data_IF_179924277589
#
_entry.id   IF_179924277589
#
_cell.length_a   1.000
_cell.length_b   1.000
_cell.length_c   1.000
_cell.angle_alpha   90.00
_cell.angle_beta   90.00
_cell.angle_gamma   90.00
#
_symmetry.space_group_name_H-M   'P 1'
#
loop_
_entity.id
_entity.type
_entity.pdbx_description
1 polymer ?
#
# COMPACT_ATOMS: atom_id res chain seq x y z
N UNK A 1 18.76 -25.33 -7.15
CA UNK A 1 17.63 -25.33 -6.78
C UNK A 1 16.31 -25.47 -8.40
N UNK A 2 15.67 -26.74 -7.94
CA UNK A 2 14.58 -26.95 -9.00
C UNK A 2 13.43 -25.85 -8.75
N UNK A 3 12.74 -25.13 -10.06
CA UNK A 3 12.00 -24.35 -10.02
C UNK A 3 10.59 -25.28 -9.10
N UNK A 4 9.71 -24.19 -8.24
CA UNK A 4 9.05 -24.77 -7.77
C UNK A 4 7.56 -24.84 -8.10
N UNK A 5 7.43 -25.07 -10.21
CA UNK A 5 6.27 -24.97 -10.26
C UNK A 5 7.16 -25.97 -11.46
N UNK A 6 5.87 -26.22 -12.35
CA UNK A 6 5.95 -27.49 -13.66
C UNK A 6 5.49 -26.60 -14.89
N UNK A 7 4.41 -25.70 -14.23
CA UNK A 7 4.04 -25.11 -15.49
C UNK A 7 3.95 -23.45 -15.46
N UNK A 8 3.73 -23.19 -16.32
CA UNK A 8 3.39 -21.36 -15.74
C UNK A 8 2.14 -20.85 -16.92
N UNK A 9 1.30 -20.15 -15.87
CA UNK A 9 -0.24 -19.66 -16.95
C UNK A 9 -0.21 -18.34 -16.97
N UNK A 10 0.06 -18.14 -18.38
CA UNK A 10 -0.86 -16.30 -18.29
C UNK A 10 -2.06 -15.95 -18.10
N UNK A 11 -2.39 -14.97 -16.98
CA UNK A 11 -3.82 -14.85 -16.96
C UNK A 11 -3.94 -13.32 -17.17
N UNK A 12 -4.93 -13.52 -17.80
CA UNK A 12 -5.76 -11.37 -17.57
C UNK A 12 -6.92 -11.75 -17.93
N UNK A 13 -7.71 -11.06 -16.25
CA UNK A 13 -9.21 -11.05 -15.69
C UNK A 13 -9.96 -9.83 -16.69
N UNK A 14 -10.95 -9.65 -17.28
CA UNK A 14 -12.03 -8.80 -17.12
C UNK A 14 -12.96 -8.79 -16.82
N UNK A 15 -13.15 -7.57 -15.74
CA UNK A 15 -14.45 -7.53 -14.96
C UNK A 15 -15.32 -6.66 -14.75
N UNK A 16 -16.71 -6.77 -14.65
CA UNK A 16 -17.53 -5.45 -14.60
C UNK A 16 -17.29 -4.43 -13.90
N UNK A 17 -17.37 -3.18 -14.27
CA UNK A 17 -17.42 -2.51 -13.74
C UNK A 17 -18.03 -1.29 -14.21
N UNK A 18 -18.30 -0.01 -13.07
CA UNK A 18 -18.76 0.94 -13.21
C UNK A 18 -18.26 2.72 -12.85
N UNK A 19 -17.89 3.37 -13.50
CA UNK A 19 -17.52 4.73 -13.64
C UNK A 19 -17.95 5.57 -12.37
N UNK A 20 -19.54 5.40 -11.99
CA UNK A 20 -20.13 6.31 -11.42
C UNK A 20 -19.93 5.53 -9.47
N UNK A 21 -19.89 4.61 -9.64
CA UNK A 21 -19.45 4.04 -8.25
C UNK A 21 -18.41 3.06 -7.96
N UNK A 22 -18.36 1.97 -8.83
CA UNK A 22 -17.75 0.23 -8.71
C UNK A 22 -16.01 0.56 -9.74
N UNK A 23 -15.28 1.09 -9.24
CA UNK A 23 -14.38 1.23 -10.11
C UNK A 23 -12.93 1.43 -9.04
N UNK A 24 -11.43 0.59 -9.48
CA UNK A 24 -10.43 0.78 -9.01
C UNK A 24 -9.77 2.09 -8.44
N UNK A 25 -10.52 3.13 -9.31
CA UNK A 25 -10.75 4.57 -9.08
C UNK A 25 -10.66 5.16 -7.77
N UNK A 26 -11.80 4.53 -7.30
CA UNK A 26 -12.69 4.78 -6.35
C UNK A 26 -12.68 3.86 -4.75
N UNK A 27 -12.53 2.72 -5.11
CA UNK A 27 -12.55 1.67 -4.59
C UNK A 27 -10.95 1.00 -3.99
N UNK A 28 -10.79 0.61 -3.33
CA UNK A 28 -9.27 -0.62 -2.65
C UNK A 28 -9.48 -1.79 -3.84
N UNK A 29 -8.39 -2.50 -3.83
CA UNK A 29 -8.55 -3.58 -4.90
C UNK A 29 -9.16 -4.60 -4.34
N UNK A 30 -8.87 -4.31 -2.85
CA UNK A 30 -9.28 -5.90 -1.87
C UNK A 30 -11.11 -5.28 -1.78
N UNK A 31 -11.40 -4.45 -1.79
CA UNK A 31 -12.81 -3.38 -1.90
C UNK A 31 -13.87 -4.42 -2.70
N UNK A 32 -12.98 -3.99 -4.25
CA UNK A 32 -13.48 -3.96 -5.22
C UNK A 32 -13.69 -5.64 -5.48
N UNK A 33 -12.66 -6.61 -5.51
CA UNK A 33 -12.70 -7.97 -5.61
C UNK A 33 -13.74 -8.90 -4.58
N UNK A 34 -14.17 -8.28 -3.20
CA UNK A 34 -15.01 -8.76 -2.06
C UNK A 34 -16.00 -7.90 -2.33
N UNK A 35 -16.62 -7.46 -3.20
CA UNK A 35 -18.10 -6.63 -3.36
C UNK A 35 -18.75 -7.32 -3.81
N UNK A 36 -20.26 -7.77 -2.91
CA UNK A 36 -21.25 -8.48 -3.97
C UNK A 36 -21.25 -8.14 -5.70
N UNK A 37 -21.03 -7.13 -6.05
CA UNK A 37 -20.75 -6.92 -7.24
C UNK A 37 -19.72 -7.77 -8.01
N UNK A 38 -18.82 -7.79 -7.80
CA UNK A 38 -18.07 -8.29 -8.54
C UNK A 38 -18.42 -9.61 -9.53
N UNK A 39 -18.00 -9.79 -10.85
CA UNK A 39 -18.11 -10.50 -11.57
C UNK A 39 -17.26 -10.39 -12.65
N UNK A 40 -16.29 -11.34 -13.12
CA UNK A 40 -15.78 -11.72 -14.00
C UNK A 40 -16.68 -11.75 -15.70
N UNK A 41 -16.41 -11.29 -16.04
CA UNK A 41 -16.73 -11.80 -17.53
C UNK A 41 -16.67 -12.47 -18.09
N UNK A 42 -14.92 -13.02 -17.85
CA UNK A 42 -13.93 -14.21 -18.66
C UNK A 42 -12.74 -13.25 -18.15
N UNK A 43 -11.68 -14.80 -18.27
CA UNK A 43 -10.32 -14.89 -18.28
C UNK A 43 -9.72 -15.47 -19.75
N UNK A 44 -8.88 -14.62 -20.63
CA UNK A 44 -7.15 -15.22 -20.84
C UNK A 44 -6.61 -15.41 -20.32
N UNK A 45 -6.58 -17.03 -20.75
CA UNK A 45 -5.19 -18.47 -20.32
C UNK A 45 -4.01 -18.53 -21.67
N UNK A 46 -3.01 -18.39 -21.23
CA UNK A 46 -1.92 -19.32 -22.03
C UNK A 46 -1.08 -19.91 -21.44
N UNK A 47 -0.52 -21.33 -22.01
CA UNK A 47 0.41 -21.83 -20.96
C UNK A 47 1.91 -21.39 -21.80
N UNK A 48 2.19 -20.69 -21.19
CA UNK A 48 3.83 -19.72 -21.52
C UNK A 48 4.54 -20.91 -21.88
N UNK A 49 5.66 -20.91 -22.77
CA UNK A 49 6.51 -21.33 -23.57
C UNK A 49 5.75 -22.53 -24.57
N UNK A 50 4.50 -22.61 -24.66
CA UNK A 50 3.94 -23.73 -25.69
C UNK A 50 3.65 -22.90 -26.82
N UNK A 51 3.11 -24.18 -28.08
CA UNK A 51 2.59 -23.76 -28.90
C UNK A 51 1.07 -23.04 -29.27
N UNK A 52 0.33 -23.44 -27.59
CA UNK A 52 -1.48 -23.52 -27.62
C UNK A 52 -1.46 -22.40 -28.00
N UNK A 53 -2.67 -21.77 -28.42
CA UNK A 53 -3.29 -20.88 -28.60
C UNK A 53 -4.04 -19.96 -27.45
N UNK A 54 -4.01 -18.78 -27.04
CA UNK A 54 -4.25 -18.34 -26.00
C UNK A 54 -6.43 -18.44 -25.93
N UNK A 55 -6.66 -19.14 -24.96
CA UNK A 55 -8.33 -19.03 -24.96
C UNK A 55 -8.51 -17.89 -23.75
N UNK A 56 -9.87 -17.49 -24.63
CA UNK A 56 -11.06 -16.87 -23.52
C UNK A 56 -11.88 -17.61 -23.16
N UNK A 57 -12.06 -17.72 -21.71
CA UNK A 57 -13.24 -18.43 -21.00
C UNK A 57 -13.80 -17.42 -20.29
N UNK A 58 -15.20 -17.82 -20.32
CA UNK A 58 -16.31 -16.95 -19.85
C UNK A 58 -16.56 -17.08 -18.42
N UNK A 59 -16.59 -15.97 -17.32
CA UNK A 59 -17.12 -16.15 -16.17
C UNK A 59 -17.94 -17.55 -16.01
N UNK A 60 -18.96 -18.00 -16.04
CA UNK A 60 -19.49 -19.34 -16.03
C UNK A 60 -18.80 -20.80 -16.07
N UNK A 61 -17.91 -20.56 -17.37
CA UNK A 61 -16.54 -21.47 -17.42
C UNK A 61 -15.34 -21.69 -16.57
N UNK A 62 -15.18 -20.63 -16.13
CA UNK A 62 -14.00 -19.98 -15.51
C UNK A 62 -13.69 -21.08 -13.92
N UNK A 63 -14.61 -21.82 -13.08
CA UNK A 63 -14.66 -22.52 -12.25
C UNK A 63 -14.22 -24.05 -12.58
N UNK A 64 -14.69 -24.42 -13.66
CA UNK A 64 -14.60 -25.74 -14.31
C UNK A 64 -12.96 -25.93 -15.13
N UNK A 65 -12.55 -24.62 -15.56
CA UNK A 65 -11.78 -25.14 -15.94
C UNK A 65 -10.40 -24.40 -15.27
N UNK A 66 -10.40 -23.72 -14.03
CA UNK A 66 -9.00 -23.72 -13.22
C UNK A 66 -8.80 -24.88 -12.56
N UNK A 67 -10.47 -25.52 -11.83
CA UNK A 67 -10.31 -27.04 -11.64
C UNK A 67 -9.74 -27.62 -12.06
N UNK A 68 -9.25 -27.91 -13.31
CA UNK A 68 -8.40 -28.85 -14.23
C UNK A 68 -6.99 -28.79 -14.16
N UNK A 69 -6.26 -27.72 -13.03
CA UNK A 69 -5.13 -27.50 -12.99
C UNK A 69 -4.98 -27.64 -11.51
N UNK A 70 -3.75 -28.67 -11.61
CA UNK A 70 -2.68 -28.59 -10.40
C UNK A 70 -2.35 -27.53 -9.95
N UNK A 71 -2.51 -26.72 -8.78
CA UNK A 71 -2.49 -25.45 -8.42
C UNK A 71 -0.55 -25.64 -7.53
N UNK A 72 -0.70 -26.75 -7.13
CA UNK A 72 0.61 -26.89 -6.68
C UNK A 72 1.73 -27.19 -7.09
N UNK A 73 1.46 -27.01 -8.36
CA UNK A 73 2.79 -27.13 -9.17
C UNK A 73 2.32 -25.91 -10.73
N UNK A 74 1.56 -25.41 -10.14
CA UNK A 74 1.30 -24.53 -11.78
C UNK A 74 1.60 -22.92 -11.28
N UNK A 75 2.37 -22.12 -11.72
CA UNK A 75 2.68 -21.01 -11.03
C UNK A 75 1.72 -20.25 -12.74
N UNK A 76 1.95 -18.70 -12.38
CA UNK A 76 0.76 -17.78 -12.73
C UNK A 76 1.91 -16.69 -13.23
N UNK A 77 1.51 -15.81 -14.29
CA UNK A 77 2.50 -14.78 -14.94
C UNK A 77 1.40 -13.80 -15.09
N UNK A 78 1.42 -12.47 -14.88
CA UNK A 78 0.72 -11.29 -15.23
C UNK A 78 1.04 -10.06 -14.84
N UNK A 79 0.61 -8.97 -15.84
CA UNK A 79 1.07 -7.79 -15.49
C UNK A 79 -0.12 -6.65 -14.85
N UNK A 80 0.82 -6.61 -13.58
CA UNK A 80 -0.01 -5.99 -12.03
C UNK A 80 -0.60 -7.40 -11.39
N UNK A 81 0.01 -8.82 -11.25
CA UNK A 81 -0.48 -9.52 -10.72
C UNK A 81 -1.17 -9.62 -9.34
N UNK A 82 -0.55 -8.87 -8.39
CA UNK A 82 -2.03 -8.51 -7.35
C UNK A 82 -3.51 -8.86 -7.98
N UNK A 83 -3.59 -7.84 -8.71
CA UNK A 83 -5.52 -7.87 -9.32
C UNK A 83 -5.61 -9.53 -9.55
N UNK A 84 -5.05 -10.01 -10.52
CA UNK A 84 -5.59 -11.10 -11.34
C UNK A 84 -5.49 -12.14 -10.09
N UNK A 85 -4.72 -12.43 -9.59
CA UNK A 85 -4.19 -13.26 -8.56
C UNK A 85 -4.99 -13.22 -7.28
N UNK A 86 -5.41 -12.13 -6.78
CA UNK A 86 -6.50 -12.11 -5.85
C UNK A 86 -7.84 -12.69 -6.66
N UNK A 87 -8.12 -12.19 -7.73
CA UNK A 87 -9.30 -13.18 -8.22
C UNK A 87 -9.64 -14.57 -8.64
N UNK A 88 -8.12 -14.91 -8.42
CA UNK A 88 -7.74 -16.66 -8.48
C UNK A 88 -8.17 -16.86 -7.26
N UNK A 89 -7.62 -16.80 -6.16
CA UNK A 89 -7.28 -16.82 -4.80
C UNK A 89 -8.92 -16.55 -4.02
N UNK A 90 -9.48 -15.16 -4.41
CA UNK A 90 -10.57 -15.08 -3.42
C UNK A 90 -11.88 -15.28 -4.03
N UNK A 91 -11.93 -15.35 -5.37
CA UNK A 91 -12.98 -15.58 -6.03
C UNK A 91 -13.38 -17.11 -6.10
N UNK A 92 -12.28 -17.51 -6.80
CA UNK A 92 -12.36 -19.11 -7.28
C UNK A 92 -11.57 -20.25 -5.84
N UNK A 93 -10.67 -20.14 -5.24
CA UNK A 93 -10.77 -20.38 -4.20
C UNK A 93 -8.92 -21.33 -4.93
N UNK A 94 -8.17 -20.99 -5.71
CA UNK A 94 -7.48 -21.37 -6.38
C UNK A 94 -5.96 -20.62 -6.24
N UNK A 95 -4.69 -21.30 -5.60
CA UNK A 95 -3.13 -20.50 -5.04
C UNK A 95 -1.91 -20.99 -6.05
N UNK A 96 -1.87 -19.85 -6.60
CA UNK A 96 -0.68 -20.73 -7.83
C UNK A 96 0.86 -20.85 -7.14
N UNK A 97 1.53 -21.75 -7.05
CA UNK A 97 2.65 -22.17 -6.65
C UNK A 97 3.83 -21.29 -6.53
N UNK A 98 3.69 -19.97 -7.88
CA UNK A 98 4.90 -19.37 -7.61
C UNK A 98 4.12 -18.13 -8.79
N UNK A 99 4.53 -16.86 -8.43
CA UNK A 99 3.41 -15.63 -8.89
C UNK A 99 4.45 -15.02 -9.70
N UNK A 100 4.89 -14.69 -11.25
CA UNK A 100 5.32 -13.87 -11.30
C UNK A 100 4.57 -12.27 -11.91
N UNK A 101 5.61 -11.47 -11.74
CA UNK A 101 4.83 -10.22 -12.44
C UNK A 101 5.73 -9.10 -13.00
N UNK A 102 5.04 -8.68 -14.04
CA UNK A 102 5.93 -8.25 -14.99
C UNK A 102 6.07 -6.33 -15.02
N UNK A 103 5.04 -6.28 -13.82
CA UNK A 103 4.60 -4.87 -13.57
C UNK A 103 6.03 -4.50 -12.72
N UNK A 104 6.33 -5.80 -11.35
CA UNK A 104 6.97 -5.52 -10.35
C UNK A 104 8.41 -5.84 -11.03
N UNK A 105 8.92 -6.56 -11.88
CA UNK A 105 10.07 -6.66 -12.83
C UNK A 105 10.79 -5.54 -13.15
N UNK A 106 9.64 -4.80 -14.09
CA UNK A 106 9.76 -3.88 -14.68
C UNK A 106 10.11 -2.59 -13.86
N UNK A 107 9.59 -2.34 -12.91
CA UNK A 107 9.80 -1.29 -11.77
C UNK A 107 11.11 -1.43 -11.27
N UNK A 108 11.83 -2.62 -11.00
CA UNK A 108 13.31 -2.66 -10.08
C UNK A 108 14.40 -2.53 -11.29
N UNK A 109 14.27 -2.87 -13.01
CA UNK A 109 14.70 -2.85 -13.92
C UNK A 109 14.76 -1.41 -14.26
N UNK A 110 13.74 -1.12 -14.60
CA UNK A 110 13.53 0.60 -15.18
C UNK A 110 13.37 1.59 -14.08
N UNK A 111 12.70 1.18 -13.13
CA UNK A 111 12.52 2.42 -12.11
C UNK A 111 11.35 3.27 -12.27
N UNK A 112 10.61 3.51 -11.02
CA UNK A 112 9.50 4.59 -11.69
C UNK A 112 9.12 5.47 -11.95
N UNK A 113 10.27 6.17 -12.57
CA UNK A 113 9.65 7.38 -13.68
C UNK A 113 9.69 7.23 -14.99
N UNK A 114 9.84 5.88 -15.34
CA UNK A 114 9.89 5.17 -16.68
C UNK A 114 8.47 4.88 -17.33
N UNK A 115 7.68 4.88 -16.44
CA UNK A 115 6.36 4.31 -16.61
C UNK A 115 6.58 2.92 -17.09
N UNK A 116 5.59 2.33 -16.23
CA UNK A 116 5.63 0.90 -16.21
C UNK A 116 4.07 -0.27 -16.41
N UNK A 117 3.42 1.11 -17.07
CA UNK A 117 2.10 0.21 -17.90
C UNK A 117 2.48 -0.96 -18.81
N UNK A 118 1.71 -1.62 -18.88
CA UNK A 118 1.88 -2.76 -20.19
C UNK A 118 1.85 -1.80 -21.46
N UNK A 119 1.10 -1.11 -21.72
CA UNK A 119 1.26 -0.08 -22.83
C UNK A 119 2.25 0.52 -23.12
N UNK A 120 2.91 1.13 -22.02
CA UNK A 120 4.16 1.78 -22.11
C UNK A 120 5.52 0.99 -22.46
N UNK A 121 5.56 -0.47 -21.62
CA UNK A 121 6.59 -1.14 -21.74
C UNK A 121 6.61 -1.81 -23.31
N UNK A 122 5.23 -2.33 -23.60
CA UNK A 122 4.98 -2.89 -25.23
C UNK A 122 5.48 -1.72 -25.92
N UNK A 123 5.15 -0.37 -26.00
CA UNK A 123 6.36 0.44 -26.89
C UNK A 123 7.22 0.63 -26.89
N UNK A 124 8.11 0.59 -25.71
CA UNK A 124 9.53 0.99 -25.41
C UNK A 124 10.33 0.26 -25.98
N UNK A 125 9.78 -1.65 -26.00
CA UNK A 125 10.23 -2.52 -26.66
C UNK A 125 10.19 -2.95 -28.26
N UNK A 126 9.06 -2.25 -29.22
CA UNK A 126 9.08 -2.29 -30.05
C UNK A 126 7.86 -3.31 -30.88
N UNK A 127 7.17 -3.79 -29.42
CA UNK A 127 5.75 -4.24 -29.40
C UNK A 127 4.48 -3.60 -30.10
N UNK A 128 3.77 -4.97 -31.19
CA UNK A 128 2.56 -4.04 -30.97
C UNK A 128 1.94 -3.11 -30.28
N UNK A 129 1.57 -2.14 -30.71
CA UNK A 129 0.36 -1.24 -29.85
C UNK A 129 -0.28 -1.82 -28.85
N UNK A 130 -0.66 -1.68 -27.25
CA UNK A 130 -1.76 -2.24 -26.87
C UNK A 130 -2.97 -1.61 -27.71
N UNK A 131 -4.13 -2.39 -27.84
CA UNK A 131 -5.50 -1.93 -29.14
C UNK A 131 -6.19 -1.19 -27.88
N UNK A 132 -6.68 -0.50 -28.09
CA UNK A 132 -8.17 0.00 -27.78
C UNK A 132 -9.15 -0.78 -28.16
N UNK A 133 -9.85 -0.86 -26.85
CA UNK A 133 -11.42 -1.54 -26.73
C UNK A 133 -12.86 0.01 -27.38
N UNK A 134 -12.78 -0.46 -28.52
CA UNK A 134 -13.56 -0.05 -29.09
C UNK A 134 -14.75 0.28 -28.86
N UNK A 135 -15.56 -0.90 -27.87
CA UNK A 135 -17.08 -1.06 -26.96
C UNK A 135 -16.46 -0.54 -25.50
N UNK A 136 -16.79 0.59 -25.16
CA UNK A 136 -16.71 0.16 -23.85
C UNK A 136 -17.73 -0.44 -22.55
N UNK A 137 -16.74 -1.39 -21.96
CA UNK A 137 -17.82 -2.08 -20.86
C UNK A 137 -18.57 -1.40 -19.28
N UNK A 138 -18.35 0.08 -19.38
CA UNK A 138 -18.82 1.03 -18.48
C UNK A 138 -20.07 0.70 -18.24
N UNK A 139 -20.55 0.24 -16.84
CA UNK A 139 -21.70 -0.25 -16.20
C UNK A 139 -22.70 -1.41 -17.15
N UNK A 140 -22.22 -2.18 -18.02
CA UNK A 140 -22.34 -2.74 -18.26
C UNK A 140 -22.62 -4.39 -17.05
N UNK A 141 -23.72 -4.83 -17.19
CA UNK A 141 -24.09 -6.28 -16.13
C UNK A 141 -23.22 -7.59 -17.23
N UNK A 142 -23.69 -7.27 -18.46
CA UNK A 142 -23.83 -8.50 -19.48
C UNK A 142 -23.38 -8.19 -20.78
N UNK A 143 -22.66 -9.14 -21.03
CA UNK A 143 -22.32 -8.57 -22.77
C UNK A 143 -23.07 -9.29 -23.47
N UNK A 144 -22.97 -8.65 -24.58
CA UNK A 144 -23.53 -9.11 -26.12
C UNK A 144 -22.76 -9.88 -26.22
N UNK A 145 -22.72 -10.79 -27.43
CA UNK A 145 -21.85 -11.71 -28.13
C UNK A 145 -20.62 -10.81 -28.88
N UNK A 146 -21.01 -9.45 -29.57
CA UNK A 146 -20.45 -9.05 -29.89
C UNK A 146 -19.12 -7.87 -29.29
N UNK A 147 -19.27 -7.25 -28.10
CA UNK A 147 -18.80 -6.83 -27.22
C UNK A 147 -17.80 -7.81 -26.64
N UNK A 148 -18.48 -8.98 -26.09
CA UNK A 148 -17.26 -9.84 -25.51
C UNK A 148 -16.51 -10.68 -26.72
N UNK A 149 -16.98 -10.90 -27.79
CA UNK A 149 -16.17 -11.02 -28.56
C UNK A 149 -14.55 -10.37 -28.86
N UNK A 150 -15.37 -8.87 -28.78
CA UNK A 150 -13.79 -7.73 -28.80
C UNK A 150 -13.47 -7.51 -27.89
N UNK A 151 -14.06 -8.18 -26.26
CA UNK A 151 -13.85 -7.91 -25.10
C UNK A 151 -12.58 -9.01 -25.20
N UNK A 152 -12.65 -10.23 -25.41
CA UNK A 152 -11.88 -11.77 -25.73
C UNK A 152 -10.50 -11.08 -26.46
N UNK A 153 -10.63 -10.64 -27.52
CA UNK A 153 -9.06 -10.62 -28.35
C UNK A 153 -8.66 -9.09 -27.83
N UNK A 154 -9.63 -8.15 -27.06
CA UNK A 154 -8.06 -7.33 -26.72
C UNK A 154 -7.50 -8.20 -25.18
N UNK A 155 -8.18 -8.95 -24.16
CA UNK A 155 -7.56 -10.03 -23.47
C UNK A 155 -6.38 -10.91 -23.99
N UNK A 156 -6.89 -11.72 -24.77
CA UNK A 156 -5.90 -11.94 -25.54
C UNK A 156 -4.79 -11.37 -26.18
N UNK A 157 -4.39 -10.17 -26.51
CA UNK A 157 -3.60 -9.47 -27.09
C UNK A 157 -2.84 -8.65 -25.64
N UNK A 158 -3.58 -8.72 -24.61
CA UNK A 158 -3.00 -7.89 -23.11
C UNK A 158 -1.79 -9.05 -22.56
N UNK A 159 -2.10 -10.78 -22.78
CA UNK A 159 -1.35 -11.97 -22.31
C UNK A 159 -0.56 -11.89 -23.80
N UNK A 160 -0.78 -12.06 -25.15
CA UNK A 160 0.42 -11.87 -25.44
C UNK A 160 1.44 -10.64 -25.27
N UNK A 161 1.12 -9.51 -25.07
CA UNK A 161 1.79 -8.11 -24.61
C UNK A 161 2.30 -8.54 -23.29
N UNK A 162 2.16 -9.45 -22.23
CA UNK A 162 2.15 -9.79 -21.03
C UNK A 162 3.95 -10.65 -21.29
N UNK A 163 3.24 -11.64 -22.02
CA UNK A 163 4.39 -12.27 -22.53
C UNK A 163 5.38 -11.97 -22.73
N UNK A 164 5.31 -11.17 -24.10
CA UNK A 164 6.85 -10.43 -24.56
C UNK A 164 7.32 -9.29 -23.52
N UNK A 165 6.72 -8.87 -23.07
CA UNK A 165 7.26 -7.93 -21.86
C UNK A 165 8.10 -8.93 -20.96
N UNK A 166 7.57 -10.29 -20.53
CA UNK A 166 8.06 -10.78 -19.60
C UNK A 166 9.35 -11.69 -20.31
N UNK A 167 9.39 -11.83 -21.31
CA UNK A 167 10.33 -12.77 -22.30
C UNK A 167 11.55 -11.33 -22.23
N UNK A 168 11.50 -10.26 -22.38
CA UNK A 168 12.13 -8.99 -23.08
C UNK A 168 12.81 -8.82 -20.88
N UNK A 169 12.34 -8.80 -20.25
CA UNK A 169 13.06 -8.76 -18.59
C UNK A 169 13.18 -9.74 -17.86
N UNK A 170 12.58 -11.14 -18.54
CA UNK A 170 13.60 -12.06 -17.76
C UNK A 170 14.83 -12.45 -17.94
N UNK A 171 15.66 -11.87 -19.45
CA UNK A 171 17.02 -12.06 -19.45
C UNK A 171 18.26 -11.31 -18.22
N UNK A 172 18.59 -11.93 -17.69
CA UNK A 172 18.90 -11.96 -16.71
C UNK A 172 18.92 -11.13 -14.92
N UNK A 173 17.29 -11.88 -15.00
CA UNK A 173 16.56 -11.33 -14.09
C UNK A 173 16.90 -12.30 -12.53
N UNK A 174 17.43 -11.76 -11.69
CA UNK A 174 18.20 -12.75 -10.54
C UNK A 174 16.88 -13.41 -10.10
N UNK A 175 16.95 -14.64 -10.11
CA UNK A 175 15.96 -15.63 -9.34
C UNK A 175 15.79 -15.45 -7.62
N UNK A 176 16.45 -14.92 -6.90
CA UNK A 176 16.20 -14.33 -5.77
C UNK A 176 14.69 -13.42 -5.99
N UNK A 177 15.01 -12.20 -6.51
CA UNK A 177 14.69 -11.46 -6.94
C UNK A 177 13.18 -11.59 -7.16
N UNK A 178 12.81 -12.32 -8.20
CA UNK A 178 11.83 -13.08 -8.14
C UNK A 178 10.84 -14.12 -7.16
N UNK A 179 11.52 -14.85 -6.21
CA UNK A 179 11.29 -15.11 -5.16
C UNK A 179 11.07 -13.80 -4.15
N UNK A 180 11.33 -12.55 -4.31
CA UNK A 180 10.95 -11.90 -3.17
C UNK A 180 9.75 -10.88 -3.61
N UNK A 181 9.58 -11.06 -4.96
CA UNK A 181 8.09 -10.77 -6.10
C UNK A 181 6.99 -11.46 -5.71
N UNK A 182 7.22 -12.71 -5.78
CA UNK A 182 6.07 -13.99 -5.55
C UNK A 182 5.70 -13.90 -3.69
N UNK A 183 6.82 -13.60 -2.68
CA UNK A 183 6.20 -13.74 -1.62
C UNK A 183 5.54 -12.43 -1.12
N UNK A 184 6.13 -11.09 -1.35
CA UNK A 184 5.37 -9.79 -1.69
C UNK A 184 4.11 -10.17 -1.69
N UNK A 185 3.88 -10.60 -3.02
CA UNK A 185 2.52 -11.21 -3.91
C UNK A 185 1.82 -11.70 -3.21
N UNK A 186 2.35 -12.59 -2.64
CA UNK A 186 1.24 -14.01 -1.45
C UNK A 186 0.85 -13.14 0.07
N UNK A 187 1.78 -12.43 0.45
CA UNK A 187 1.02 -11.94 1.11
C UNK A 187 0.21 -10.70 1.27
N UNK A 188 -0.34 -10.21 0.04
CA UNK A 188 -1.76 -9.85 -0.52
C UNK A 188 -2.92 -10.84 -0.68
N UNK A 189 -2.14 -11.30 -1.69
CA UNK A 189 -3.07 -12.13 -2.22
C UNK A 189 -3.52 -13.65 -1.72
N UNK A 190 -3.11 -14.45 -0.58
CA UNK A 190 -2.96 -14.95 0.12
C UNK A 190 -3.15 -14.67 1.88
N UNK A 191 -4.07 -14.06 1.84
CA UNK A 191 -4.36 -13.00 3.26
C UNK A 191 -4.61 -13.94 4.70
N UNK A 192 -3.42 -14.01 5.23
CA UNK A 192 -3.64 -15.22 6.73
C UNK A 192 -4.20 -14.15 7.99
N UNK A 193 -4.00 -12.87 8.22
CA UNK A 193 -3.91 -12.19 8.93
C UNK A 193 -5.43 -11.76 9.37
N UNK A 194 -6.21 -12.35 10.72
CA UNK A 194 -6.81 -11.95 11.48
C UNK A 194 -6.95 -10.52 11.85
N UNK A 195 -8.02 -9.33 12.13
CA UNK A 195 -8.63 -8.34 12.56
C UNK A 195 -9.75 -8.20 13.61
N UNK A 196 -8.92 -8.12 15.23
CA UNK A 196 -9.77 -7.61 16.34
C UNK A 196 -11.36 -6.80 16.13
N UNK A 197 -12.30 -7.11 15.61
CA UNK A 197 -13.26 -6.28 15.47
C UNK A 197 -13.58 -5.27 16.53
N UNK A 198 -13.28 -5.85 17.90
CA UNK A 198 -13.89 -5.42 19.05
C UNK A 198 -12.65 -4.38 19.71
N UNK A 199 -11.47 -4.40 19.67
CA UNK A 199 -10.38 -3.82 19.92
C UNK A 199 -10.57 -2.13 18.76
N UNK A 200 -10.99 -2.72 17.62
CA UNK A 200 -11.37 -1.75 16.70
C UNK A 200 -12.40 -1.37 17.00
N UNK A 201 -13.37 -1.41 16.80
CA UNK A 201 -14.64 -0.69 17.38
C UNK A 201 -14.51 0.32 18.62
N UNK A 202 -14.30 -0.14 20.11
CA UNK A 202 -13.37 0.61 21.18
C UNK A 202 -12.85 1.30 20.65
N UNK A 203 -11.83 1.22 20.33
CA UNK A 203 -10.60 2.30 19.37
C UNK A 203 -11.41 3.29 18.59
N UNK A 204 -12.17 3.22 17.77
CA UNK A 204 -12.77 4.21 17.39
C UNK A 204 -14.14 5.07 18.07
N UNK A 205 -14.71 4.14 19.03
CA UNK A 205 -15.75 4.20 20.00
C UNK A 205 -14.76 5.72 20.99
N UNK A 206 -13.54 5.27 21.84
CA UNK A 206 -12.54 5.94 22.19
C UNK A 206 -12.48 7.46 21.78
N UNK A 207 -11.78 7.32 20.51
CA UNK A 207 -11.67 8.63 20.15
C UNK A 207 -12.57 9.77 19.71
N UNK A 208 -13.84 8.52 19.01
CA UNK A 208 -14.83 9.45 19.10
C UNK A 208 -15.42 10.39 20.28
N UNK A 209 -15.26 9.87 21.39
CA UNK A 209 -15.44 10.53 23.01
C UNK A 209 -14.74 11.19 23.51
N UNK A 210 -13.53 11.39 23.12
CA UNK A 210 -12.73 12.16 23.27
C UNK A 210 -12.60 13.21 22.46
N UNK A 211 -12.85 13.21 21.24
CA UNK A 211 -12.99 14.44 20.09
C UNK A 211 -14.24 15.23 20.49
N UNK A 212 -15.54 14.37 20.62
CA UNK A 212 -16.85 15.24 21.59
C UNK A 212 -16.36 15.83 22.91
N UNK A 213 -16.12 15.16 24.01
CA UNK A 213 -15.55 15.80 25.00
C UNK A 213 -14.83 17.52 24.76
N UNK A 214 -13.63 17.14 24.44
CA UNK A 214 -12.87 18.17 23.82
C UNK A 214 -13.68 19.16 23.25
N UNK A 215 -14.50 19.06 22.19
CA UNK A 215 -15.29 20.25 21.02
C UNK A 215 -16.33 20.49 22.26
N UNK A 216 -16.78 19.92 23.42
CA UNK A 216 -17.72 20.19 24.57
C UNK A 216 -17.28 21.59 25.29
N UNK A 217 -15.84 20.55 25.92
CA UNK A 217 -14.88 21.72 26.40
C UNK A 217 -14.80 22.77 26.32
N UNK A 218 -14.76 23.22 24.72
CA UNK A 218 -14.25 24.09 24.18
C UNK A 218 -15.66 25.19 23.71
N UNK A 219 -16.38 24.04 23.49
CA UNK A 219 -17.74 25.15 23.25
C UNK A 219 -17.90 25.20 21.90
N UNK A 220 -16.93 24.60 21.33
CA UNK A 220 -17.01 24.95 19.86
C UNK A 220 -17.11 23.57 18.85
N UNK A 221 -18.09 24.07 17.74
CA UNK A 221 -18.51 22.70 16.73
C UNK A 221 -17.17 22.29 15.81
N UNK A 222 -17.37 21.10 15.46
CA UNK A 222 -16.20 20.70 14.95
C UNK A 222 -15.57 20.97 13.30
N UNK A 223 -17.04 21.73 12.88
CA UNK A 223 -16.50 22.58 11.81
C UNK A 223 -15.97 23.99 11.47
N UNK A 224 -15.86 24.21 12.76
CA UNK A 224 -15.42 25.34 12.87
C UNK A 224 -13.67 24.82 13.63
N UNK A 225 -13.48 24.38 13.95
CA UNK A 225 -11.99 23.79 14.19
C UNK A 225 -11.26 23.04 12.52
N UNK A 226 -12.14 22.45 11.93
CA UNK A 226 -12.11 21.48 11.06
C UNK A 226 -11.36 22.72 9.53
N UNK A 227 -12.01 23.76 9.17
CA UNK A 227 -12.31 24.63 8.04
C UNK A 227 -11.43 25.58 8.24
N UNK A 228 -10.09 26.14 7.79
CA UNK A 228 -9.43 27.29 7.58
C UNK A 228 -10.01 28.93 8.09
N UNK A 229 -10.58 28.80 7.13
CA UNK A 229 -11.28 30.35 7.35
C UNK A 229 -12.35 30.33 8.40
N UNK A 230 -13.56 29.08 9.21
CA UNK A 230 -13.79 29.49 10.29
C UNK A 230 -12.88 29.56 11.54
N UNK A 231 -11.66 28.49 11.40
CA UNK A 231 -11.01 28.61 12.91
C UNK A 231 -10.07 29.68 12.90
N UNK A 232 -10.13 30.30 11.68
CA UNK A 232 -9.47 31.76 11.60
C UNK A 232 -10.43 33.03 12.50
N UNK A 233 -11.58 32.71 11.90
CA UNK A 233 -12.30 33.62 12.49
C UNK A 233 -12.63 33.66 13.99
N UNK A 234 -12.43 32.40 14.35
CA UNK A 234 -13.12 32.08 15.60
C UNK A 234 -11.33 32.84 16.88
N UNK A 235 -10.24 32.23 16.18
CA UNK A 235 -9.42 33.06 16.92
C UNK A 235 -9.41 34.43 17.14
N UNK A 236 -10.26 35.55 15.79
CA UNK A 236 -10.59 36.45 15.75
C UNK A 236 -11.55 36.94 17.13
N UNK A 237 -12.68 36.39 17.02
CA UNK A 237 -13.20 36.30 17.92
C UNK A 237 -12.74 36.52 19.52
N UNK A 238 -11.67 35.72 19.62
CA UNK A 238 -10.72 35.79 20.76
C UNK A 238 -10.12 36.56 21.05
N UNK A 239 -9.68 37.54 20.32
CA UNK A 239 -9.16 38.70 20.29
C UNK A 239 -7.12 38.52 19.68
N UNK A 240 -7.19 37.39 19.18
CA UNK A 240 -5.71 36.66 18.58
C UNK A 240 -5.72 36.67 17.17
N UNK A 241 -4.71 37.55 16.13
CA UNK A 241 -4.72 37.83 15.22
C UNK A 241 -4.35 36.27 14.47
N UNK A 242 -5.22 35.78 13.18
CA UNK A 242 -4.82 34.11 12.54
C UNK A 242 -3.42 34.46 12.28
N UNK A 243 -2.74 33.35 12.48
CA UNK A 243 -1.39 33.41 11.65
C UNK A 243 -1.68 33.63 10.16
N UNK A 244 -0.68 34.09 9.58
CA UNK A 244 -0.64 33.85 7.79
C UNK A 244 1.11 33.49 7.09
N UNK A 245 1.27 33.00 6.03
CA UNK A 245 2.79 32.78 5.69
C UNK A 245 2.14 33.25 3.70
N UNK A 246 3.31 33.77 3.13
CA UNK A 246 3.01 33.61 1.91
C UNK A 246 3.38 32.00 1.20
N UNK A 247 2.19 31.70 0.75
CA UNK A 247 2.59 30.79 -0.10
C UNK A 247 3.73 30.57 -1.57
N UNK A 248 4.54 29.89 -1.04
CA UNK A 248 5.58 29.38 -2.15
C UNK A 248 5.60 29.08 -3.85
N UNK A 249 4.30 28.36 -3.65
CA UNK A 249 3.32 28.23 -5.26
C UNK A 249 2.67 29.46 -5.66
N UNK A 250 1.73 30.28 -5.00
CA UNK A 250 0.81 30.83 -5.53
C UNK A 250 1.43 32.74 -5.18
N UNK A 251 2.35 32.72 -4.44
CA UNK A 251 3.29 33.79 -4.02
C UNK A 251 1.85 34.90 -3.16
N UNK A 252 0.84 34.43 -2.57
CA UNK A 252 -0.26 35.12 -1.90
C UNK A 252 -0.07 34.96 -0.83
N UNK A 253 -0.91 35.92 0.22
CA UNK A 253 -1.13 35.58 1.36
C UNK A 253 -2.40 34.37 2.23
N UNK A 254 -1.30 33.36 2.61
CA UNK A 254 -2.64 32.16 2.73
C UNK A 254 -2.42 32.33 4.24
N UNK A 255 -2.90 31.35 5.24
CA UNK A 255 -3.12 31.34 6.41
C UNK A 255 -2.54 30.06 6.65
N UNK A 256 -1.23 30.13 7.94
CA UNK A 256 -0.43 29.95 8.64
C UNK A 256 -0.65 28.41 9.62
N UNK A 257 -1.98 27.50 9.58
CA UNK A 257 -2.52 27.26 10.48
C UNK A 257 -2.55 25.57 10.43
N UNK A 258 -1.04 25.05 9.95
CA UNK A 258 -0.58 23.61 9.73
C UNK A 258 0.25 23.37 10.84
N UNK A 259 0.66 22.26 11.30
CA UNK A 259 1.46 21.98 12.76
C UNK A 259 2.79 22.27 12.46
N UNK A 260 3.31 22.43 11.31
CA UNK A 260 4.82 22.81 11.12
C UNK A 260 5.02 24.36 11.02
N UNK A 261 4.19 25.11 10.70
CA UNK A 261 3.84 26.71 10.61
C UNK A 261 4.39 27.62 12.24
N UNK A 262 5.38 27.83 11.45
CA UNK A 262 6.28 28.64 12.68
C UNK A 262 5.41 29.16 13.59
N UNK A 263 4.23 30.42 13.03
CA UNK A 263 3.30 30.96 13.82
C UNK A 263 2.34 30.66 14.82
N UNK A 264 2.05 29.13 14.04
CA UNK A 264 0.83 28.15 14.08
C UNK A 264 1.72 27.47 15.57
N UNK A 265 3.36 27.08 15.57
CA UNK A 265 3.62 26.56 16.59
C UNK A 265 3.71 27.81 17.94
N UNK A 266 4.18 29.04 17.71
CA UNK A 266 3.89 30.18 18.46
C UNK A 266 3.02 30.23 19.58
N UNK A 267 1.51 30.20 18.53
CA UNK A 267 0.30 29.43 19.47
C UNK A 267 0.46 28.83 20.35
N UNK A 268 0.87 27.39 19.77
CA UNK A 268 0.87 26.42 20.80
C UNK A 268 1.50 25.97 22.25
N UNK A 269 2.73 26.76 21.85
CA UNK A 269 3.47 27.12 22.90
C UNK A 269 3.16 28.62 23.58
N UNK A 270 2.65 29.46 23.55
CA UNK A 270 1.78 30.58 24.13
C UNK A 270 1.28 30.29 25.48
N UNK A 271 1.48 31.42 26.23
CA UNK A 271 0.84 32.14 28.03
C UNK A 271 -0.92 31.24 28.21
N UNK A 272 -1.06 31.64 26.99
CA UNK A 272 -2.88 31.45 26.78
C UNK A 272 -3.29 30.05 26.97
N UNK A 273 -3.50 29.37 27.76
CA UNK A 273 -4.50 27.97 28.05
C UNK A 273 -5.46 27.68 27.11
N UNK A 274 -6.18 28.96 26.65
CA UNK A 274 -7.79 28.84 26.03
C UNK A 274 -7.30 28.74 24.47
N UNK A 275 -6.42 29.23 24.06
CA UNK A 275 -5.48 29.22 22.59
C UNK A 275 -4.82 28.14 22.51
N UNK A 276 -3.89 27.78 23.53
CA UNK A 276 -3.10 26.41 23.20
C UNK A 276 -4.82 25.25 23.31
N UNK A 277 -5.29 25.21 23.82
CA UNK A 277 -6.22 23.68 23.90
C UNK A 277 -6.87 23.88 22.65
N UNK A 278 -7.28 25.17 22.24
CA UNK A 278 -8.15 25.51 21.19
C UNK A 278 -7.44 24.86 19.60
N UNK A 279 -5.73 25.56 19.89
CA UNK A 279 -4.98 25.16 18.74
C UNK A 279 -4.30 23.57 18.94
N UNK A 280 -4.55 22.48 19.86
CA UNK A 280 -4.56 21.40 19.92
C UNK A 280 -6.11 20.42 19.40
N UNK A 281 -6.77 21.27 20.13
CA UNK A 281 -8.25 20.88 19.53
C UNK A 281 -8.31 20.51 18.12
N UNK A 282 -7.86 21.38 17.19
CA UNK A 282 -7.74 21.77 15.87
C UNK A 282 -6.60 20.66 15.45
N UNK A 283 -6.14 20.57 15.83
CA UNK A 283 -4.63 19.28 15.31
C UNK A 283 -5.04 17.92 15.07
N UNK A 284 -5.86 17.45 16.24
CA UNK A 284 -6.67 16.46 16.58
C UNK A 284 -7.80 16.23 15.68
N UNK A 285 -8.81 17.57 15.62
CA UNK A 285 -9.87 17.45 14.55
C UNK A 285 -9.49 17.25 13.43
N UNK A 286 -8.53 17.51 12.41
CA UNK A 286 -7.68 17.33 11.21
C UNK A 286 -6.70 16.42 11.10
N UNK A 287 -6.47 15.60 12.32
CA UNK A 287 -5.29 14.35 12.34
C UNK A 287 -6.42 13.11 12.22
N UNK A 288 -7.18 13.14 10.72
CA UNK A 288 -7.95 11.74 11.02
C UNK A 288 -7.85 10.77 10.30
N UNK A 289 -6.48 10.54 10.25
CA UNK A 289 -5.20 9.58 9.67
C UNK A 289 -5.89 8.30 9.92
N UNK A 290 -6.04 8.46 11.84
CA UNK A 290 -5.70 7.24 12.65
C UNK A 290 -7.43 6.33 12.82
N UNK A 291 -8.42 7.34 12.76
CA UNK A 291 -9.76 6.98 12.88
C UNK A 291 -10.22 6.54 11.39
N UNK A 292 -9.55 7.17 10.36
CA UNK A 292 -9.68 6.55 9.07
C UNK A 292 -9.23 5.30 8.27
N UNK A 293 -7.86 5.43 9.10
CA UNK A 293 -7.50 3.51 8.93
C UNK A 293 -8.11 3.01 9.96
N UNK A 294 -8.49 2.70 10.88
CA UNK A 294 -8.97 1.46 11.96
C UNK A 294 -10.54 1.67 11.48
N UNK A 295 -11.42 2.80 11.09
CA UNK A 295 -12.22 2.23 10.14
C UNK A 295 -12.39 1.06 8.86
N UNK A 296 -11.66 1.48 8.28
CA UNK A 296 -10.84 0.78 7.12
C UNK A 296 -10.43 -0.86 7.53
N UNK A 297 -9.92 -0.91 8.64
CA UNK A 297 -9.48 -2.06 9.21
C UNK A 297 -10.57 -2.92 9.75
N UNK A 298 -11.38 -1.73 9.96
CA UNK A 298 -13.17 -2.33 10.95
C UNK A 298 -14.05 -3.13 9.54
N UNK A 299 -14.03 -2.32 8.43
CA UNK A 299 -14.47 -2.76 6.92
C UNK A 299 -13.92 -3.90 6.10
N UNK A 300 -12.63 -4.05 6.08
CA UNK A 300 -11.81 -5.27 5.82
C UNK A 300 -12.01 -6.40 6.86
N UNK A 301 -12.33 -5.85 7.85
CA UNK A 301 -12.47 -7.06 8.74
C UNK A 301 -13.97 -7.99 8.63
N UNK A 302 -15.15 -6.99 8.34
CA UNK A 302 -16.52 -7.81 7.81
C UNK A 302 -15.86 -8.62 6.64
N UNK A 303 -15.28 -7.93 5.44
CA UNK A 303 -15.32 -8.85 4.65
C UNK A 303 -14.26 -9.91 4.27
N UNK A 304 -13.61 -10.09 5.61
CA UNK A 304 -12.55 -10.79 5.48
C UNK A 304 -11.12 -10.81 5.90
N UNK A 305 -10.32 -11.99 5.81
CA UNK A 305 -8.57 -11.64 6.15
C UNK A 305 -8.33 -10.64 5.79
N UNK A 306 -7.12 -9.60 6.46
CA UNK A 306 -6.38 -8.73 6.28
C UNK A 306 -5.49 -9.14 5.49
N UNK A 307 -5.75 -8.69 3.88
CA UNK A 307 -4.69 -8.52 2.93
C UNK A 307 -3.15 -7.65 3.12
N UNK A 308 -1.80 -7.44 2.90
CA UNK A 308 -0.86 -6.69 3.19
C UNK A 308 -0.20 -6.51 1.83
N UNK A 309 -0.99 -5.06 1.59
CA UNK A 309 -0.39 -4.21 -0.11
C UNK A 309 0.66 -3.36 -0.44
N UNK A 310 1.50 -4.69 -0.66
CA UNK A 310 3.20 -3.79 -0.71
C UNK A 310 3.85 -3.87 -2.44
N UNK A 311 4.00 -2.87 -2.51
CA UNK A 311 4.91 -3.06 -3.89
C UNK A 311 6.43 -3.25 -3.74
N UNK A 312 6.51 -4.55 -4.78
CA UNK A 312 8.08 -4.70 -4.87
C UNK A 312 8.67 -3.22 -5.37
N UNK A 313 9.87 -3.01 -4.86
CA UNK A 313 10.72 -1.66 -5.70
C UNK A 313 9.91 -0.48 -5.92
N UNK A 314 9.14 -0.39 -5.36
CA UNK A 314 8.12 0.53 -4.80
C UNK A 314 9.08 2.13 -4.38
N UNK A 315 10.20 2.42 -4.08
CA UNK A 315 10.74 3.55 -3.98
C UNK A 315 12.24 3.31 -4.81
N UNK A 316 13.03 4.56 -4.97
CA UNK A 316 14.23 5.10 -5.68
C UNK A 316 15.00 4.34 -5.24
N UNK A 317 15.20 3.93 -3.77
CA UNK A 317 16.24 3.28 -3.12
C UNK A 317 15.92 1.48 -3.32
N UNK A 318 14.99 1.13 -3.91
CA UNK A 318 14.56 -0.20 -3.87
C UNK A 318 13.43 -1.28 -3.13
N UNK A 319 13.77 -0.07 -2.15
CA UNK A 319 12.71 -0.26 -0.64
C UNK A 319 11.00 -0.89 -1.14
N UNK A 320 10.54 -1.48 -0.51
CA UNK A 320 9.22 -1.97 -0.18
C UNK A 320 8.35 -0.51 -0.04
N UNK A 321 7.04 -0.14 -0.55
CA UNK A 321 6.40 0.57 -0.31
C UNK A 321 4.72 0.51 -0.27
N UNK A 322 4.18 0.63 0.49
CA UNK A 322 2.75 0.74 0.57
C UNK A 322 1.92 0.90 -1.38
N UNK A 323 1.27 -0.40 -1.31
CA UNK A 323 0.67 -0.20 -2.42
C UNK A 323 -0.19 0.96 -3.07
N UNK A 324 -0.05 2.07 -3.96
CA UNK A 324 -1.11 3.17 -4.21
C UNK A 324 -2.62 2.84 -4.78
N UNK A 325 -3.08 3.61 -4.00
CA UNK A 325 -4.39 3.08 -3.98
C UNK A 325 -5.03 1.56 -3.37
N UNK A 326 -4.28 1.58 -2.08
CA UNK A 326 -4.72 0.05 -1.71
C UNK A 326 -5.33 0.86 0.07
N UNK A 327 -4.94 2.24 0.40
CA UNK A 327 -5.53 3.01 1.08
C UNK A 327 -5.38 2.20 2.75
N UNK A 328 -4.03 1.41 3.05
CA UNK A 328 -4.12 1.09 3.94
C UNK A 328 -2.25 1.03 4.10
N UNK A 329 -1.16 1.47 4.55
CA UNK A 329 0.32 1.09 4.55
C UNK A 329 0.16 0.66 5.93
N UNK A 330 0.74 -0.55 5.67
CA UNK A 330 1.45 -1.52 7.26
C UNK A 330 2.63 -1.04 7.69
N UNK A 331 3.56 -0.62 6.68
CA UNK A 331 4.98 0.12 6.96
C UNK A 331 5.20 1.18 8.84
N UNK A 332 3.89 1.85 8.49
CA UNK A 332 3.51 2.76 9.19
C UNK A 332 2.83 3.08 10.57
N UNK A 333 2.55 1.74 10.80
CA UNK A 333 1.33 1.91 12.21
C UNK A 333 2.29 2.49 13.40
N UNK A 334 1.33 2.53 13.92
CA UNK A 334 2.27 3.36 15.91
C UNK A 334 2.23 2.01 16.29
N UNK A 335 3.77 2.24 16.73
CA UNK A 335 3.76 0.98 17.76
C UNK A 335 2.93 0.69 18.96
N UNK A 336 2.66 -0.18 19.27
CA UNK A 336 1.32 -0.65 20.72
C UNK A 336 0.60 0.47 20.42
N UNK A 337 0.30 1.13 18.74
CA UNK A 337 -1.41 1.78 18.72
C UNK A 337 -2.28 0.45 18.68
N UNK A 338 -3.83 1.24 18.97
CA UNK A 338 -4.90 0.29 18.70
C UNK A 338 -4.48 -0.86 17.40
N UNK A 339 -4.22 -0.02 16.24
CA UNK A 339 -4.28 -0.96 15.06
C UNK A 339 -3.07 -2.37 15.15
N UNK A 340 -1.89 -1.70 15.61
CA UNK A 340 -0.79 -3.41 15.97
C UNK A 340 -1.72 -4.03 16.63
N UNK A 341 -2.65 -3.58 17.74
CA UNK A 341 -3.10 -5.10 18.62
C UNK A 341 -3.97 -5.23 18.04
N UNK A 342 -4.54 -4.86 17.03
CA UNK A 342 -6.30 -5.40 16.37
C UNK A 342 -5.68 -6.22 15.34
N UNK A 343 -4.30 -6.65 14.83
CA UNK A 343 -3.51 -7.45 13.87
C UNK A 343 -3.85 -9.09 14.70
N UNK A 344 -3.95 -9.80 14.53
CA UNK A 344 -4.41 -11.38 15.16
C UNK A 344 -3.64 -12.35 14.24
N UNK A 345 -2.49 -12.99 14.70
CA UNK A 345 -2.34 -14.77 13.95
C UNK A 345 -3.73 -14.83 13.70
N UNK A 346 -3.43 -15.85 12.41
CA UNK A 346 -4.82 -17.14 12.72
C UNK A 346 -4.65 -18.31 13.57
N UNK A 347 -5.64 -18.45 14.14
CA UNK A 347 -5.87 -19.60 15.37
C UNK A 347 -5.40 -20.54 15.06
N UNK A 348 -4.17 -21.36 15.95
CA UNK A 348 -3.50 -21.90 16.61
C UNK A 348 -1.59 -21.30 15.76
N UNK A 349 -1.37 -19.92 15.64
CA UNK A 349 -0.54 -19.65 15.40
C UNK A 349 -0.09 -18.25 16.33
N UNK A 350 1.51 -17.95 16.25
CA UNK A 350 1.97 -16.83 16.92
C UNK A 350 2.25 -16.01 16.25
N UNK A 351 2.17 -14.71 16.50
CA UNK A 351 2.88 -14.06 15.68
C UNK A 351 4.61 -13.22 15.61
N UNK A 352 5.63 -13.74 14.74
CA UNK A 352 6.98 -13.26 15.13
C UNK A 352 7.51 -12.11 14.27
N UNK A 353 7.83 -11.73 14.98
CA UNK A 353 8.45 -9.89 14.78
C UNK A 353 10.08 -9.98 14.99
N UNK A 354 10.66 -10.11 14.13
CA UNK A 354 12.21 -9.89 13.69
C UNK A 354 12.35 -8.61 13.31
N UNK A 355 13.77 -7.93 12.98
CA UNK A 355 14.12 -6.63 13.32
C UNK A 355 15.61 -6.90 13.25
N UNK A 356 16.08 -6.25 12.25
CA UNK A 356 17.98 -6.10 12.25
C UNK A 356 18.07 -5.05 12.73
N UNK A 357 19.22 -5.39 13.79
CA UNK A 357 19.62 -4.05 14.85
C UNK A 357 20.52 -3.85 14.10
N UNK A 358 20.04 -1.83 13.78
CA UNK A 358 20.71 -0.62 13.30
C UNK A 358 21.82 -1.16 12.00
N UNK A 359 20.82 -1.62 10.79
CA UNK A 359 21.32 -2.57 9.83
C UNK A 359 22.42 -1.36 9.02
N UNK A 360 21.32 0.14 9.02
CA UNK A 360 22.19 0.82 8.06
C UNK A 360 23.52 1.46 8.80
N UNK A 361 23.64 1.55 9.50
CA UNK A 361 25.33 2.32 9.73
C UNK A 361 25.99 0.97 9.58
N UNK A 362 25.63 -0.06 10.67
CA UNK A 362 26.69 -1.62 9.58
C UNK A 362 26.59 -2.05 8.72
N UNK A 363 25.78 -1.49 7.71
CA UNK A 363 26.32 -1.29 6.29
C UNK A 363 27.10 -0.29 5.71
N UNK A 364 27.14 0.51 6.20
CA UNK A 364 27.81 1.93 6.17
C UNK A 364 29.42 1.71 6.60
N UNK A 365 29.66 1.93 7.92
CA UNK A 365 30.85 1.41 8.09
C UNK A 365 31.52 0.43 7.61
N UNK A 366 30.79 -0.77 7.09
CA UNK A 366 31.62 -2.13 6.15
C UNK A 366 31.89 -1.20 5.03
N UNK A 367 30.64 -0.53 4.11
CA UNK A 367 31.27 -0.40 3.30
C UNK A 367 31.97 0.68 2.91
N UNK A 368 32.16 1.69 4.21
CA UNK A 368 33.57 2.42 4.13
C UNK A 368 34.62 2.30 5.03
N UNK A 369 35.20 0.63 5.08
CA UNK A 369 35.82 -0.11 5.76
C UNK A 369 36.51 0.61 7.09
N UNK A 370 35.36 1.36 7.88
CA UNK A 370 35.20 1.83 9.20
C UNK A 370 35.62 0.83 9.99
N UNK A 371 36.90 0.20 10.11
CA UNK A 371 36.80 -0.97 11.36
C UNK A 371 36.65 -0.83 12.56
N UNK A 372 37.07 0.74 13.10
CA UNK A 372 36.74 0.77 14.64
C UNK A 372 34.91 0.87 14.69
N UNK A 373 34.43 1.85 14.14
CA UNK A 373 32.98 1.03 14.22
C UNK A 373 32.68 0.19 14.02
N UNK A 374 33.47 -0.93 13.31
CA UNK A 374 33.03 -2.61 13.04
C UNK A 374 33.28 -3.25 14.21
N UNK A 375 34.39 -3.20 15.02
CA UNK A 375 34.87 -3.58 16.33
C UNK A 375 33.71 -2.89 17.31
N UNK A 376 33.41 -2.10 16.90
CA UNK A 376 32.58 -1.58 18.52
C UNK A 376 30.73 -2.38 18.13
N UNK A 377 31.00 -2.45 16.99
CA UNK A 377 29.56 -3.59 16.57
C UNK A 377 29.90 -5.11 17.47
N UNK A 378 31.08 -5.24 16.46
CA UNK A 378 31.50 -6.77 17.03
C UNK A 378 31.51 -7.24 18.76
N UNK A 379 31.98 -6.24 19.37
CA UNK A 379 31.89 -6.04 21.11
C UNK A 379 30.36 -5.94 21.16
N UNK A 380 29.56 -6.05 20.58
CA UNK A 380 28.23 -5.28 21.26
C UNK A 380 28.24 -4.22 22.33
N UNK A 381 28.86 -3.16 21.94
CA UNK A 381 28.68 -1.84 22.30
C UNK A 381 27.50 -1.40 21.69
N UNK A 382 26.92 0.20 22.17
CA UNK A 382 25.59 0.55 21.78
C UNK A 382 26.45 2.36 20.94
N UNK A 383 26.52 2.11 19.60
CA UNK A 383 27.23 2.55 18.95
C UNK A 383 27.04 3.86 18.84
N UNK A 384 25.67 4.30 18.76
CA UNK A 384 24.43 5.68 19.33
C UNK A 384 25.15 6.32 19.79
N UNK A 385 25.12 5.60 21.19
CA UNK A 385 25.52 6.51 22.90
C UNK A 385 26.93 6.43 22.77
N UNK A 386 27.61 5.65 21.93
CA UNK A 386 29.38 6.93 21.88
C UNK A 386 29.20 7.38 21.23
N UNK A 387 28.63 7.43 19.66
CA UNK A 387 28.84 8.79 18.86
C UNK A 387 28.33 9.86 19.74
N UNK A 388 26.86 9.75 20.38
CA UNK A 388 25.96 10.68 20.68
C UNK A 388 26.97 11.60 22.05
N UNK A 389 27.90 10.52 22.70
CA UNK A 389 28.25 11.17 24.21
C UNK A 389 29.74 12.27 23.16
N UNK A 390 30.18 11.07 22.40
CA UNK A 390 31.59 12.20 21.58
C UNK A 390 30.95 13.33 20.83
N UNK A 391 29.80 13.99 20.23
CA UNK A 391 29.70 14.54 19.47
C UNK A 391 28.58 16.08 20.44
N UNK A 392 28.06 15.34 21.83
CA UNK A 392 27.54 16.22 22.41
C UNK A 392 28.50 16.45 23.70
N UNK A 393 29.88 15.57 23.83
CA UNK A 393 30.25 15.74 25.07
C UNK A 393 29.92 15.14 26.57
N UNK A 394 28.99 14.64 26.25
CA UNK A 394 28.13 14.40 27.39
C UNK A 394 29.07 12.31 27.63
N UNK A 395 29.40 11.67 28.26
CA UNK A 395 30.01 10.82 28.83
C UNK A 395 28.56 9.73 29.43
N UNK A 396 28.46 8.52 29.14
CA UNK A 396 27.19 7.80 29.82
C UNK A 396 26.29 7.69 29.29
N UNK A 397 25.78 8.72 27.85
CA UNK A 397 24.65 8.54 27.40
C UNK A 397 23.97 7.30 27.34
N UNK A 398 22.69 7.18 27.40
CA UNK A 398 21.68 6.00 27.39
C UNK A 398 20.42 6.50 26.94
N UNK A 399 19.74 5.78 26.17
CA UNK A 399 18.52 5.92 25.38
C UNK A 399 16.97 6.63 26.67
N UNK A 400 17.44 5.76 28.17
CA UNK A 400 16.92 6.43 29.16
C UNK A 400 16.92 7.66 29.63
N UNK A 401 18.52 7.95 29.73
CA UNK A 401 18.96 9.59 30.33
C UNK A 401 18.78 10.40 29.39
N UNK A 402 19.12 9.99 27.66
CA UNK A 402 18.72 11.14 27.21
C UNK A 402 18.20 10.88 25.35
N UNK A 403 16.71 11.29 25.95
CA UNK A 403 15.57 10.22 24.53
C UNK A 403 15.60 11.33 23.74
N UNK A 404 16.38 12.95 23.56
CA UNK A 404 16.02 13.66 22.96
C UNK A 404 17.51 13.71 21.99
N UNK A 405 18.48 13.62 22.39
CA UNK A 405 19.72 14.03 21.97
C UNK A 405 20.45 12.72 20.73
N UNK A 406 19.39 11.69 21.39
CA UNK A 406 19.25 10.06 20.58
C UNK A 406 18.53 10.02 19.51
N UNK A 407 17.34 11.13 19.32
CA UNK A 407 16.83 11.16 17.56
C UNK A 407 17.79 11.50 16.40
#
# INVERSE_FOLDING_TARGET
MTAPYKRILTIDFETRWDKSDYTLSKMTTEEYIRDKRFKAFGACIHEYGTDRVTQWYRGDELPRILGTYDWSTTAVLAHNAQFDVSILSWVYGVQPAFIFDSLSMARALRGLEAGNSLARLAADFGLPPKGEAVHSTDGLIDLTPEIELELAEYCKHDVFLCESVFDRLAVGYPAKELRLIDMTLKMYTRPLLELDRKVLITALQEEGERREGLLRQLGVEEAELASNPKFAALLETLGVTPPTKVSKTTGKESLALAKNDALFQALLNGDREDIVDLCEARLQVKSTGERTRAQRFLDISQRGRLPVPLNYYGAKSGRWTATRGAAINMQNLKRGGAMRRAILAPQGYEMVVGDLSQIEPRVLAWLTDYEDVLAMFRSGQDVYSLFGAQMFGLPGMTKETHPIERQ
#
